data_IF_005937425890
#
_entry.id   IF_005937425890
#
_cell.length_a   1.000
_cell.length_b   1.000
_cell.length_c   1.000
_cell.angle_alpha   90.00
_cell.angle_beta   90.00
_cell.angle_gamma   90.00
#
_symmetry.space_group_name_H-M   'P 1'
#
loop_
_entity.id
_entity.type
_entity.pdbx_description
1 polymer ?
#
# COMPACT_ATOMS: atom_id res chain seq x y z
N UNK A 1 -43.45 -19.75 15.28
CA UNK A 1 -41.99 -18.57 14.45
C UNK A 1 -42.80 -17.15 14.49
N UNK A 2 -42.91 -16.05 15.17
CA UNK A 2 -43.34 -15.28 15.71
C UNK A 2 -42.25 -14.03 15.17
N UNK A 3 -42.75 -13.36 13.71
CA UNK A 3 -41.35 -12.52 13.65
C UNK A 3 -42.16 -11.04 13.86
N UNK A 4 -41.67 -10.98 14.59
CA UNK A 4 -41.97 -9.44 15.16
C UNK A 4 -41.58 -7.58 14.60
N UNK A 5 -42.37 -7.26 13.95
CA UNK A 5 -41.85 -5.98 13.54
C UNK A 5 -41.74 -4.62 14.50
N UNK A 6 -40.36 -4.18 14.37
CA UNK A 6 -40.16 -2.69 14.75
C UNK A 6 -40.27 -1.87 13.89
N UNK A 7 -41.11 -0.79 14.56
CA UNK A 7 -41.11 0.34 13.86
C UNK A 7 -39.84 1.44 13.19
N UNK A 8 -39.94 2.30 12.26
CA UNK A 8 -38.92 2.95 11.82
C UNK A 8 -39.30 4.45 12.41
N UNK A 9 -39.74 4.80 13.19
CA UNK A 9 -39.62 6.08 13.86
C UNK A 9 -38.74 6.59 15.21
N UNK A 10 -37.61 6.26 15.31
CA UNK A 10 -36.54 7.38 16.22
C UNK A 10 -35.54 7.47 15.62
N UNK A 11 -35.10 8.29 14.65
CA UNK A 11 -33.24 9.07 14.23
C UNK A 11 -33.82 10.23 14.57
N UNK A 12 -33.17 10.68 15.67
CA UNK A 12 -32.93 11.91 16.32
C UNK A 12 -31.77 12.62 15.11
N UNK A 13 -32.32 14.28 14.25
CA UNK A 13 -31.60 15.13 13.98
C UNK A 13 -30.52 15.04 14.26
N UNK A 14 -28.90 15.24 14.08
CA UNK A 14 -27.50 15.96 14.70
C UNK A 14 -28.00 17.52 14.76
N UNK A 15 -27.77 17.89 15.36
CA UNK A 15 -28.16 19.44 16.38
C UNK A 15 -26.48 20.03 15.12
N UNK A 16 -26.83 21.16 14.65
CA UNK A 16 -25.91 22.16 13.94
C UNK A 16 -24.47 22.41 14.63
N UNK A 17 -23.13 22.68 14.34
CA UNK A 17 -22.55 23.39 15.64
C UNK A 17 -22.44 24.90 15.57
N UNK A 18 -22.42 25.33 16.87
CA UNK A 18 -22.76 27.05 16.72
C UNK A 18 -21.44 27.65 16.71
N UNK A 19 -21.38 28.47 15.54
CA UNK A 19 -20.84 29.43 15.17
C UNK A 19 -19.84 30.51 16.37
N UNK A 20 -18.68 30.02 16.80
CA UNK A 20 -17.85 30.47 17.62
C UNK A 20 -16.82 31.49 16.82
N UNK A 21 -16.93 33.09 17.12
CA UNK A 21 -16.30 33.51 16.58
C UNK A 21 -14.90 33.71 16.55
N UNK A 22 -13.90 33.33 15.74
CA UNK A 22 -12.81 33.67 15.34
C UNK A 22 -12.05 34.93 15.36
N UNK A 23 -11.72 35.80 16.36
CA UNK A 23 -11.37 37.07 16.77
C UNK A 23 -9.92 36.69 15.90
N UNK A 24 -9.62 37.49 14.69
CA UNK A 24 -8.20 37.82 14.03
C UNK A 24 -7.06 38.52 14.85
N UNK A 25 -6.52 38.24 16.13
CA UNK A 25 -5.33 39.57 16.45
C UNK A 25 -4.18 39.63 15.14
N UNK A 26 -3.86 40.30 14.83
CA UNK A 26 -2.76 40.32 14.07
C UNK A 26 -1.39 40.45 14.90
N UNK A 27 -0.40 39.90 15.00
CA UNK A 27 0.63 39.89 15.70
C UNK A 27 1.72 41.41 15.23
N UNK A 28 1.28 41.77 16.42
CA UNK A 28 2.03 43.58 16.63
C UNK A 28 4.04 43.00 16.56
N UNK A 29 4.82 43.89 15.07
CA UNK A 29 5.66 43.92 15.46
C UNK A 29 6.23 44.65 16.29
N UNK A 30 7.40 43.99 17.16
CA UNK A 30 8.76 43.86 17.64
C UNK A 30 8.36 43.04 19.24
N UNK A 31 9.53 42.11 18.83
CA UNK A 31 10.12 41.78 19.96
C UNK A 31 10.74 40.52 19.44
N UNK A 32 12.07 40.40 18.75
CA UNK A 32 12.72 39.67 17.88
C UNK A 32 14.10 39.64 19.05
N UNK A 33 14.05 39.50 20.32
CA UNK A 33 15.59 39.32 21.12
C UNK A 33 16.02 38.50 20.27
N UNK A 34 17.54 38.34 20.00
CA UNK A 34 18.20 37.58 19.31
C UNK A 34 18.41 36.55 20.80
N UNK A 35 18.07 35.56 21.47
CA UNK A 35 18.47 34.18 21.84
C UNK A 35 19.71 33.93 21.28
N UNK A 36 21.09 33.36 21.68
CA UNK A 36 22.38 32.78 21.34
C UNK A 36 21.39 31.04 20.99
N UNK A 37 21.43 30.79 20.05
CA UNK A 37 21.03 29.56 19.83
C UNK A 37 22.26 28.64 19.72
N UNK A 38 22.50 28.09 21.05
CA UNK A 38 23.23 26.58 21.37
C UNK A 38 23.09 26.01 20.31
N UNK A 39 24.32 25.83 19.37
CA UNK A 39 24.81 24.39 18.77
C UNK A 39 24.34 23.55 19.54
N UNK A 40 23.25 22.77 19.40
CA UNK A 40 22.90 21.69 19.96
C UNK A 40 22.91 20.80 18.84
N UNK A 41 23.88 20.11 18.45
CA UNK A 41 24.29 18.69 17.63
C UNK A 41 22.82 18.22 17.38
N UNK A 42 22.30 18.22 16.18
CA UNK A 42 21.46 17.27 15.53
C UNK A 42 22.02 16.13 15.51
N UNK A 43 20.96 15.19 15.91
CA UNK A 43 21.64 13.91 15.62
C UNK A 43 21.79 13.51 14.29
N UNK A 44 23.49 12.80 14.45
CA UNK A 44 23.38 12.46 13.17
C UNK A 44 22.50 11.70 12.51
N UNK A 45 21.79 12.06 11.32
CA UNK A 45 21.22 11.00 10.44
C UNK A 45 21.88 9.81 10.42
N UNK A 46 21.29 8.57 10.74
CA UNK A 46 21.87 7.06 10.12
C UNK A 46 21.68 7.40 8.55
N UNK A 47 22.81 7.37 7.67
CA UNK A 47 23.12 7.57 6.47
C UNK A 47 22.78 6.33 6.22
N UNK A 48 22.83 5.11 6.38
CA UNK A 48 22.34 3.72 5.95
C UNK A 48 21.18 4.09 4.98
N UNK A 49 21.30 3.67 4.05
CA UNK A 49 20.29 3.79 2.87
C UNK A 49 18.89 2.47 3.91
N UNK A 50 17.46 2.59 4.25
CA UNK A 50 16.76 2.44 4.75
C UNK A 50 16.38 1.23 3.90
N UNK A 51 15.71 0.17 4.19
CA UNK A 51 15.37 -1.40 3.81
C UNK A 51 13.85 -1.33 2.79
N UNK A 52 13.66 -1.20 1.53
CA UNK A 52 12.67 -1.46 1.20
C UNK A 52 11.80 -2.84 0.80
N UNK A 53 10.38 -3.16 0.95
CA UNK A 53 10.40 -3.98 0.86
C UNK A 53 8.99 -3.60 -0.49
N UNK A 54 8.61 -4.85 -1.53
CA UNK A 54 7.84 -4.76 -2.57
C UNK A 54 6.85 -5.32 -2.74
N UNK A 55 5.86 -5.24 -2.78
CA UNK A 55 4.51 -5.81 -2.48
C UNK A 55 3.82 -5.48 -4.12
N UNK A 56 3.08 -6.72 -4.67
CA UNK A 56 2.16 -6.65 -5.84
C UNK A 56 0.74 -6.59 -5.57
N UNK A 57 -0.36 -6.29 -5.75
CA UNK A 57 -1.46 -6.13 -5.55
C UNK A 57 -2.42 -5.71 -6.60
N UNK A 58 -3.89 -5.75 -6.36
CA UNK A 58 -4.65 -5.03 -6.87
C UNK A 58 -5.74 -4.05 -5.81
N UNK A 59 -5.45 -4.43 -4.82
CA UNK A 59 -6.43 -3.46 -3.61
C UNK A 59 -7.88 -3.40 -4.17
N UNK A 60 -8.56 -4.42 -4.42
CA UNK A 60 -9.94 -4.48 -5.26
C UNK A 60 -11.12 -4.68 -4.90
N UNK A 61 -11.55 -3.96 -3.17
CA UNK A 61 -11.31 -3.10 -2.48
C UNK A 61 -9.89 -3.39 -1.88
N UNK A 62 -9.25 -2.59 -1.01
CA UNK A 62 -8.83 -3.22 0.01
C UNK A 62 -9.19 -3.45 1.38
N UNK A 63 -8.46 -4.56 2.17
CA UNK A 63 -9.72 -5.53 2.94
C UNK A 63 -8.30 -5.69 3.85
N UNK A 64 -8.94 -6.46 5.61
CA UNK A 64 -8.61 -6.87 6.30
C UNK A 64 -6.73 -7.67 6.05
N UNK A 65 -7.18 -8.40 4.97
CA UNK A 65 -5.71 -9.33 4.97
C UNK A 65 -4.91 -8.81 4.15
N UNK A 66 -5.27 -7.67 2.97
CA UNK A 66 -4.38 -6.50 2.64
C UNK A 66 -3.48 -6.19 3.64
N UNK A 67 -4.18 -5.26 4.79
CA UNK A 67 -3.50 -4.73 6.06
C UNK A 67 -2.32 -5.69 6.66
N UNK A 68 -3.05 -6.97 7.07
CA UNK A 68 -2.41 -7.59 7.22
C UNK A 68 -1.01 -8.27 6.81
N UNK A 69 -1.19 -7.95 5.44
CA UNK A 69 -0.12 -8.64 4.47
C UNK A 69 0.79 -7.47 4.53
N UNK A 70 0.71 -5.92 4.96
CA UNK A 70 1.41 -4.74 4.72
C UNK A 70 2.18 -4.87 6.40
N UNK A 71 1.42 -5.01 7.25
CA UNK A 71 2.00 -5.12 8.42
C UNK A 71 2.92 -6.45 8.29
N UNK A 72 2.77 -7.43 8.21
CA UNK A 72 3.83 -8.62 7.81
C UNK A 72 4.63 -8.22 7.30
N UNK A 73 4.65 -7.98 5.88
CA UNK A 73 5.85 -7.63 5.46
C UNK A 73 6.62 -6.60 5.99
N UNK A 74 6.13 -5.31 6.93
CA UNK A 74 7.11 -4.54 7.71
C UNK A 74 7.80 -5.59 8.64
N UNK A 75 6.96 -6.58 9.25
CA UNK A 75 7.70 -7.34 10.48
C UNK A 75 8.74 -8.26 10.15
N UNK A 76 8.48 -8.93 8.77
CA UNK A 76 9.20 -9.67 8.79
C UNK A 76 10.32 -9.30 7.73
N UNK A 77 10.24 -8.83 7.38
CA UNK A 77 11.58 -7.70 6.40
C UNK A 77 12.51 -6.55 7.18
N UNK A 78 11.50 -6.17 8.41
CA UNK A 78 12.37 -5.23 8.74
C UNK A 78 12.89 -4.01 7.85
N UNK A 79 11.56 -3.85 6.89
CA UNK A 79 11.65 -2.38 5.84
C UNK A 79 11.74 -1.62 6.56
N UNK A 80 12.08 -0.67 6.60
CA UNK A 80 11.30 0.83 7.02
C UNK A 80 10.46 1.37 5.81
N UNK A 81 10.47 1.08 4.41
CA UNK A 81 9.63 1.64 3.51
C UNK A 81 8.94 0.24 2.65
N UNK A 82 7.91 0.48 2.29
CA UNK A 82 6.71 -0.58 2.01
C UNK A 82 6.58 0.11 0.35
N UNK A 83 6.46 -0.37 -0.66
CA UNK A 83 6.12 0.34 -2.13
C UNK A 83 5.24 -0.89 -2.69
N UNK A 84 4.21 -0.48 -2.81
CA UNK A 84 3.28 -1.22 -3.58
C UNK A 84 3.25 -1.39 -4.86
N UNK A 85 3.18 -1.93 -6.15
CA UNK A 85 2.96 -2.06 -7.30
C UNK A 85 1.44 -2.31 -7.59
N UNK A 86 0.65 -1.44 -7.75
CA UNK A 86 -0.99 -1.71 -7.46
C UNK A 86 -1.22 -1.54 -9.50
N UNK A 87 -3.01 -2.21 -9.63
CA UNK A 87 -3.47 -2.33 -10.93
C UNK A 87 -4.04 -1.07 -11.13
N UNK A 88 -4.21 -0.52 -12.00
CA UNK A 88 -4.56 0.85 -12.85
C UNK A 88 -6.12 0.67 -12.57
N UNK A 89 -6.91 0.84 -13.76
CA UNK A 89 -8.41 1.05 -13.73
C UNK A 89 -9.09 -0.08 -13.89
N UNK A 90 -8.37 -1.30 -14.02
CA UNK A 90 -8.77 -2.56 -14.68
C UNK A 90 -8.16 -3.48 -13.88
N UNK A 91 -8.42 -4.53 -13.20
CA UNK A 91 -7.96 -6.27 -12.99
C UNK A 91 -7.25 -6.68 -13.60
N UNK A 92 -6.92 -7.81 -13.16
CA UNK A 92 -5.51 -8.49 -13.98
C UNK A 92 -6.78 -9.70 -14.66
N UNK A 93 -7.65 -9.77 -14.70
CA UNK A 93 -9.44 -10.69 -15.20
C UNK A 93 -9.77 -9.49 -16.09
N UNK A 94 -9.28 -8.41 -16.41
CA UNK A 94 -9.71 -7.33 -17.46
C UNK A 94 -11.58 -6.95 -17.05
N UNK A 95 -11.43 -6.59 -15.80
CA UNK A 95 -12.79 -6.21 -15.17
C UNK A 95 -12.59 -4.50 -14.71
N UNK A 96 -13.70 -3.76 -14.85
CA UNK A 96 -13.22 -2.39 -13.85
C UNK A 96 -12.89 -2.71 -12.27
N UNK A 97 -11.84 -1.70 -11.90
CA UNK A 97 -11.90 -1.90 -10.42
C UNK A 97 -13.12 -1.03 -9.83
N UNK A 98 -13.62 -1.65 -8.56
CA UNK A 98 -14.67 -1.29 -7.79
C UNK A 98 -14.55 0.29 -7.43
N UNK A 99 -13.59 0.66 -7.37
CA UNK A 99 -13.04 2.34 -7.26
C UNK A 99 -12.18 2.58 -8.10
N UNK A 100 -11.85 3.91 -7.94
CA UNK A 100 -10.82 4.71 -8.65
C UNK A 100 -9.21 4.43 -8.23
N UNK A 101 -8.47 4.29 -8.93
CA UNK A 101 -7.09 4.31 -8.87
C UNK A 101 -6.56 5.00 -7.36
N UNK A 102 -6.62 5.76 -7.77
CA UNK A 102 -6.69 7.31 -7.02
C UNK A 102 -6.84 7.18 -5.12
N UNK A 103 -8.14 5.97 -5.09
CA UNK A 103 -9.15 6.33 -4.10
C UNK A 103 -8.27 5.09 -3.37
N UNK A 104 -8.22 3.86 -4.20
CA UNK A 104 -7.25 2.24 -3.67
C UNK A 104 -6.12 2.77 -3.50
N UNK A 105 -5.54 3.57 -4.48
CA UNK A 105 -3.99 4.24 -3.79
C UNK A 105 -4.25 5.11 -2.15
N UNK A 106 -4.62 5.94 -2.30
CA UNK A 106 -4.92 6.62 -0.74
C UNK A 106 -5.14 5.53 0.21
N UNK A 107 -5.96 4.12 0.09
CA UNK A 107 -6.31 3.61 1.11
C UNK A 107 -4.91 2.43 1.67
N UNK A 108 -4.18 1.86 0.15
CA UNK A 108 -2.96 1.31 0.53
C UNK A 108 -2.53 1.98 1.69
N UNK A 109 -1.86 3.40 1.08
CA UNK A 109 -1.11 4.23 1.81
C UNK A 109 -1.32 4.52 3.60
N UNK A 110 -3.06 4.71 3.89
CA UNK A 110 -3.54 4.98 4.91
C UNK A 110 -3.20 3.96 5.97
N UNK A 111 -3.57 2.49 5.14
CA UNK A 111 -3.00 1.03 5.55
C UNK A 111 -2.28 0.82 5.92
N UNK A 112 -0.58 1.61 5.51
CA UNK A 112 0.87 1.58 6.08
C UNK A 112 1.80 1.55 5.05
N UNK A 113 1.01 1.55 3.64
CA UNK A 113 2.37 1.54 2.33
C UNK A 113 2.99 2.62 2.61
N UNK A 114 4.10 3.06 1.91
CA UNK A 114 4.64 4.58 1.48
C UNK A 114 4.74 4.69 0.23
N UNK A 115 5.05 4.03 -0.83
CA UNK A 115 4.64 4.45 -2.41
C UNK A 115 3.37 3.53 -3.08
N UNK A 116 2.52 4.52 -3.65
CA UNK A 116 1.96 2.78 -4.59
C UNK A 116 2.25 3.39 -6.16
N UNK A 117 2.63 2.47 -6.72
CA UNK A 117 3.07 2.84 -8.32
C UNK A 117 2.00 1.84 -9.32
N UNK A 118 1.62 2.54 -10.33
CA UNK A 118 0.82 1.80 -11.20
C UNK A 118 1.36 0.65 -12.15
N UNK A 119 0.82 -0.76 -12.25
CA UNK A 119 0.99 -1.47 -12.73
C UNK A 119 1.07 -1.21 -14.18
N UNK A 120 1.87 -1.26 -15.56
CA UNK A 120 1.72 -0.63 -16.69
C UNK A 120 0.47 -1.36 -17.53
N UNK A 121 -0.82 -0.67 -18.19
CA UNK A 121 -2.24 -1.58 -18.78
C UNK A 121 -1.73 -2.84 -18.79
N UNK A 122 -0.91 -3.01 -20.24
CA UNK A 122 -0.42 -4.12 -21.01
C UNK A 122 -0.53 -4.84 -19.98
N UNK A 123 0.43 -5.20 -18.97
CA UNK A 123 0.81 -6.07 -17.81
C UNK A 123 -0.72 -6.25 -17.22
N UNK A 124 -0.99 -5.68 -16.33
CA UNK A 124 -2.31 -5.35 -15.26
C UNK A 124 -3.64 -6.58 -15.96
N UNK A 125 -3.54 -6.70 -17.31
CA UNK A 125 -5.12 -6.37 -17.75
C UNK A 125 -4.00 -8.40 -18.71
N UNK A 126 -3.43 -9.39 -18.14
CA UNK A 126 -2.79 -10.26 -18.98
C UNK A 126 -3.31 -11.44 -17.90
N UNK A 127 -2.47 -12.29 -18.60
CA UNK A 127 -2.10 -13.78 -17.73
C UNK A 127 -1.81 -13.34 -16.34
N UNK A 128 -1.87 -14.36 -15.69
CA UNK A 128 -1.08 -14.28 -13.76
C UNK A 128 0.63 -14.10 -14.13
N UNK A 129 0.59 -14.72 -15.30
CA UNK A 129 2.20 -14.51 -15.48
C UNK A 129 3.17 -13.21 -15.80
N UNK A 130 2.43 -13.03 -16.35
CA UNK A 130 2.11 -11.66 -17.53
C UNK A 130 2.15 -10.36 -16.37
N UNK A 131 0.95 -10.43 -15.24
CA UNK A 131 0.52 -9.41 -14.24
C UNK A 131 2.19 -9.44 -13.20
N UNK A 132 2.03 -10.59 -12.86
CA UNK A 132 3.58 -10.97 -11.67
C UNK A 132 4.95 -10.24 -12.82
N UNK A 133 5.20 -10.47 -13.86
CA UNK A 133 6.02 -10.07 -14.41
C UNK A 133 6.22 -8.58 -14.42
N UNK A 134 5.43 -7.51 -15.11
CA UNK A 134 4.77 -6.51 -14.64
C UNK A 134 5.08 -6.12 -13.39
N UNK A 135 5.01 -6.47 -12.40
CA UNK A 135 5.05 -5.74 -11.04
C UNK A 135 6.26 -5.97 -10.68
N UNK A 136 6.71 -7.44 -10.92
CA UNK A 136 8.26 -7.21 -10.53
C UNK A 136 8.95 -6.62 -11.31
N UNK A 137 8.88 -6.50 -12.83
CA UNK A 137 9.44 -5.40 -13.31
C UNK A 137 9.50 -3.79 -13.21
N UNK A 138 8.72 -3.15 -12.58
CA UNK A 138 8.40 -2.16 -11.69
C UNK A 138 9.28 -1.95 -10.98
N UNK A 139 9.36 -2.70 -9.65
CA UNK A 139 9.66 -2.71 -8.63
C UNK A 139 11.15 -3.53 -8.80
N UNK A 140 11.63 -4.45 -9.63
CA UNK A 140 13.37 -4.15 -10.23
C UNK A 140 13.91 -3.07 -10.94
N UNK A 141 12.55 -2.25 -11.47
CA UNK A 141 13.05 -0.72 -12.44
C UNK A 141 13.62 0.10 -11.37
N UNK A 142 13.40 0.41 -10.32
CA UNK A 142 13.37 0.73 -9.12
C UNK A 142 14.88 1.10 -8.60
N UNK A 143 15.60 -0.54 -8.66
CA UNK A 143 16.95 -0.24 -8.19
C UNK A 143 17.21 -0.16 -6.28
N UNK A 144 15.98 -0.27 -5.76
CA UNK A 144 16.17 -0.38 -4.73
C UNK A 144 15.14 -0.74 -3.50
N UNK A 145 14.62 -2.29 -4.57
CA UNK A 145 13.88 -3.17 -3.65
C UNK A 145 14.85 -4.37 -2.86
N UNK A 146 14.58 -4.44 -1.72
CA UNK A 146 15.87 -5.52 -0.93
C UNK A 146 14.60 -6.72 -1.18
N UNK A 147 13.97 -6.57 -0.91
CA UNK A 147 12.51 -7.83 -0.59
C UNK A 147 11.37 -7.31 -1.36
N UNK A 148 11.19 -9.06 -1.96
CA UNK A 148 9.57 -8.91 -2.50
C UNK A 148 8.73 -10.12 -1.71
N UNK A 149 7.61 -9.62 -1.10
CA UNK A 149 6.52 -10.17 -0.24
C UNK A 149 5.41 -10.46 -1.39
N UNK A 150 4.80 -11.71 -0.72
CA UNK A 150 3.63 -12.08 -1.67
C UNK A 150 3.10 -13.01 -0.66
N UNK A 151 1.71 -13.19 -0.36
CA UNK A 151 1.14 -14.53 -0.03
C UNK A 151 1.37 -15.92 -0.41
N UNK A 152 1.33 -16.31 0.16
CA UNK A 152 1.26 -18.07 0.05
C UNK A 152 0.58 -19.50 1.20
N UNK A 153 0.08 -20.09 0.27
CA UNK A 153 -0.62 -20.75 1.82
C UNK A 153 0.04 -21.66 2.06
N UNK A 154 1.10 -21.90 1.80
CA UNK A 154 2.01 -23.16 2.35
C UNK A 154 3.15 -22.23 3.09
N UNK A 155 3.61 -21.18 2.92
CA UNK A 155 4.39 -20.08 3.97
C UNK A 155 5.70 -20.58 3.19
N UNK A 156 6.43 -21.18 2.29
CA UNK A 156 7.68 -21.99 2.75
C UNK A 156 7.96 -21.70 1.10
N UNK A 157 9.52 -21.08 1.39
CA UNK A 157 10.13 -20.16 0.37
C UNK A 157 10.87 -21.12 -0.15
N UNK A 158 11.25 -22.48 0.28
CA UNK A 158 11.89 -23.13 -0.35
C UNK A 158 11.04 -24.36 -1.45
N UNK A 159 9.98 -24.29 -1.11
CA UNK A 159 8.87 -25.36 -1.76
C UNK A 159 8.41 -24.38 -2.79
N UNK A 160 8.06 -23.13 -2.60
CA UNK A 160 7.90 -22.49 -3.81
C UNK A 160 8.77 -22.10 -4.89
N UNK A 161 10.33 -21.84 -4.08
CA UNK A 161 11.70 -22.07 -5.00
C UNK A 161 11.84 -23.64 -6.10
N UNK A 162 11.45 -24.01 -5.61
CA UNK A 162 11.50 -25.73 -6.27
C UNK A 162 10.29 -25.84 -6.89
N UNK A 163 9.09 -25.62 -6.95
CA UNK A 163 8.33 -25.20 -8.08
C UNK A 163 8.57 -24.61 -8.91
N UNK A 164 9.32 -23.64 -8.82
CA UNK A 164 9.53 -22.29 -9.74
C UNK A 164 10.89 -22.91 -10.65
N UNK A 165 11.80 -23.48 -10.40
CA UNK A 165 12.87 -23.96 -11.04
C UNK A 165 12.43 -25.19 -11.45
N UNK A 166 11.38 -25.95 -11.41
CA UNK A 166 10.69 -27.10 -12.36
C UNK A 166 9.96 -26.40 -13.45
N UNK A 167 9.20 -25.42 -13.19
CA UNK A 167 8.50 -24.53 -14.52
C UNK A 167 9.68 -23.54 -15.16
N UNK A 168 10.40 -23.06 -14.85
CA UNK A 168 11.76 -22.38 -14.98
C UNK A 168 12.40 -23.33 -16.27
N UNK A 169 12.30 -24.56 -16.42
CA UNK A 169 13.47 -25.32 -16.75
C UNK A 169 12.47 -27.12 -17.54
N UNK A 170 11.37 -26.34 -17.81
CA UNK A 170 10.24 -27.65 -18.74
C UNK A 170 11.04 -27.72 -19.78
N UNK A 171 10.78 -28.81 -19.99
CA UNK A 171 11.22 -29.55 -21.43
C UNK A 171 10.57 -28.94 -22.63
N UNK A 172 10.96 -28.92 -23.86
CA UNK A 172 10.27 -28.92 -25.24
C UNK A 172 8.62 -29.71 -24.98
N UNK A 173 8.83 -31.16 -24.73
CA UNK A 173 7.95 -31.85 -24.70
C UNK A 173 6.46 -31.65 -23.58
N UNK A 174 7.01 -30.62 -23.10
CA UNK A 174 5.55 -30.05 -21.82
C UNK A 174 4.70 -28.70 -22.90
N UNK A 175 5.33 -28.35 -23.21
CA UNK A 175 5.09 -27.06 -24.17
C UNK A 175 4.12 -27.13 -25.33
N UNK A 176 3.91 -28.81 -25.82
CA UNK A 176 2.89 -28.98 -26.74
C UNK A 176 1.47 -28.96 -26.84
#
# INVERSE_FOLDING_TARGET
MKVSKKDPASLAKPGSPSKKDVSRRSPSKNDISAGELSEGQAPKADTSPGKVAGIIAEYNPIHDGHIYHLEKTREMSKADFVVAVMSGYFTQRGTPAVSGKWERARAAIDAGGDLVLETPFMYACSSAEFFARGGVGVLAGLGCIDYISFGSECGDISILQKAASIFANESEDYRA
#
